data_IF_101685277749
#
_entry.id   IF_101685277749
#
_cell.length_a   1.000
_cell.length_b   1.000
_cell.length_c   1.000
_cell.angle_alpha   90.00
_cell.angle_beta   90.00
_cell.angle_gamma   90.00
#
_symmetry.space_group_name_H-M   'P 1'
#
loop_
_entity.id
_entity.type
_entity.pdbx_description
1 polymer ?
#
# COMPACT_ATOMS: atom_id res chain seq x y z
N UNK A 1 17.48 -26.35 9.55
CA UNK A 1 16.39 -25.98 8.81
C UNK A 1 16.87 -26.53 7.40
N UNK A 2 15.88 -27.72 6.82
CA UNK A 2 16.57 -27.91 5.14
C UNK A 2 15.68 -26.87 4.20
N UNK A 3 16.60 -26.43 3.30
CA UNK A 3 16.32 -25.35 2.44
C UNK A 3 15.61 -25.95 1.19
N UNK A 4 14.71 -26.99 1.39
CA UNK A 4 13.98 -28.02 0.73
C UNK A 4 12.46 -27.80 0.38
N UNK A 5 12.14 -27.22 1.98
CA UNK A 5 10.47 -26.40 1.65
C UNK A 5 10.06 -24.94 0.95
N UNK A 6 10.52 -24.11 0.46
CA UNK A 6 10.16 -23.21 0.02
C UNK A 6 9.68 -23.78 -1.48
N UNK A 7 8.56 -23.34 -1.88
CA UNK A 7 8.33 -24.09 -3.45
C UNK A 7 8.19 -22.61 -4.16
N UNK A 8 8.55 -22.93 -5.76
CA UNK A 8 8.70 -21.63 -6.43
C UNK A 8 7.56 -20.85 -6.58
N UNK A 9 6.22 -21.45 -5.63
CA UNK A 9 5.00 -20.42 -5.46
C UNK A 9 5.29 -18.98 -3.97
N UNK A 10 5.90 -19.83 -3.05
CA UNK A 10 6.44 -19.06 -2.42
C UNK A 10 7.25 -18.22 -2.52
N UNK A 11 8.58 -17.81 -3.25
CA UNK A 11 9.47 -16.94 -3.67
C UNK A 11 8.74 -16.22 -4.73
N UNK A 12 8.08 -16.63 -5.48
CA UNK A 12 7.20 -15.80 -6.03
C UNK A 12 6.26 -14.63 -5.38
N UNK A 13 5.62 -15.12 -4.59
CA UNK A 13 5.14 -14.19 -3.31
C UNK A 13 5.68 -13.34 -2.60
N UNK A 14 7.22 -13.56 -2.14
CA UNK A 14 7.86 -12.53 -1.57
C UNK A 14 8.66 -11.76 -2.47
N UNK A 15 8.46 -11.66 -4.04
CA UNK A 15 9.04 -11.25 -4.62
C UNK A 15 7.58 -9.74 -4.99
N UNK A 16 6.60 -9.97 -4.93
CA UNK A 16 5.30 -9.04 -5.33
C UNK A 16 4.84 -7.86 -3.99
N UNK A 17 4.93 -6.77 -3.90
CA UNK A 17 4.62 -5.58 -3.07
C UNK A 17 3.27 -6.40 -3.02
N UNK A 18 3.08 -5.86 -1.73
CA UNK A 18 1.86 -6.29 -0.98
C UNK A 18 0.83 -4.86 -1.65
N UNK A 19 -0.04 -5.27 -2.82
CA UNK A 19 -0.89 -4.65 -3.53
C UNK A 19 -2.29 -4.06 -2.52
N UNK A 20 -2.56 -2.98 -2.09
CA UNK A 20 -3.32 -2.34 -1.45
C UNK A 20 -4.78 -1.73 -2.39
N UNK A 21 -4.63 -1.36 -3.37
CA UNK A 21 -5.79 -1.26 -4.30
C UNK A 21 -5.31 -2.16 -5.56
N UNK A 22 -6.10 -2.74 -5.88
CA UNK A 22 -5.88 -4.26 -6.88
C UNK A 22 -6.09 -3.45 -7.75
N UNK A 23 -7.37 -2.59 -8.36
CA UNK A 23 -7.81 -2.00 -9.33
C UNK A 23 -6.73 -1.18 -10.23
N UNK A 24 -5.86 -0.41 -9.38
CA UNK A 24 -5.29 0.44 -9.92
C UNK A 24 -3.46 -0.10 -9.78
N UNK A 25 -3.48 -1.25 -9.49
CA UNK A 25 -2.39 -1.90 -8.94
C UNK A 25 -1.31 -0.88 -7.67
N UNK A 26 -2.08 -0.48 -6.85
CA UNK A 26 -1.39 0.47 -5.97
C UNK A 26 -0.55 -0.48 -4.61
N UNK A 27 0.66 -0.44 -4.44
CA UNK A 27 1.13 -1.05 -2.96
C UNK A 27 0.72 0.00 -1.82
N UNK A 28 1.23 -1.04 -0.92
CA UNK A 28 1.37 0.11 0.39
C UNK A 28 2.52 1.36 0.60
N UNK A 29 3.68 0.36 -0.21
CA UNK A 29 4.79 1.48 -0.53
C UNK A 29 4.79 2.82 -1.13
N UNK A 30 3.38 2.22 -2.06
CA UNK A 30 3.24 3.76 -2.57
C UNK A 30 2.42 4.81 -1.75
N UNK A 31 1.25 4.11 -1.12
CA UNK A 31 0.83 5.19 -0.20
C UNK A 31 1.45 5.52 0.91
N UNK A 32 2.54 4.67 1.35
CA UNK A 32 3.57 5.51 2.03
C UNK A 32 4.49 6.60 1.69
N UNK A 33 4.64 6.29 0.50
CA UNK A 33 5.80 7.13 -0.31
C UNK A 33 4.92 8.60 -0.48
N UNK A 34 3.56 8.26 -1.19
CA UNK A 34 3.22 9.05 -1.31
C UNK A 34 2.96 10.43 0.09
N UNK A 35 2.54 9.64 0.77
CA UNK A 35 2.13 10.33 2.46
C UNK A 35 3.13 11.16 2.32
N UNK A 36 4.52 10.35 2.64
CA UNK A 36 5.98 11.31 2.77
C UNK A 36 6.41 12.26 2.09
N UNK A 37 5.52 12.37 0.26
CA UNK A 37 5.97 13.44 -0.22
C UNK A 37 4.54 14.64 0.00
N UNK A 38 3.96 14.71 0.97
CA UNK A 38 3.09 15.99 1.84
C UNK A 38 1.44 15.57 1.47
N UNK A 39 1.08 14.25 0.68
CA UNK A 39 -0.14 13.96 0.58
C UNK A 39 -0.63 13.27 1.87
N UNK A 40 -0.98 14.06 2.62
CA UNK A 40 -1.67 13.82 4.26
C UNK A 40 -3.47 13.79 3.85
N UNK A 41 -4.19 14.01 2.83
CA UNK A 41 -5.29 13.70 2.82
C UNK A 41 -5.65 12.57 1.99
N UNK A 42 -6.93 11.94 2.46
CA UNK A 42 -7.44 10.95 0.89
C UNK A 42 -7.58 11.43 -0.43
N UNK A 43 -7.46 12.91 -0.30
CA UNK A 43 -8.02 13.44 -1.59
C UNK A 43 -6.85 13.69 -2.49
N UNK A 44 -5.85 14.23 -1.71
CA UNK A 44 -4.50 14.39 -2.12
C UNK A 44 -4.17 13.01 -2.57
N UNK A 45 -4.16 11.80 -1.83
CA UNK A 45 -3.33 10.75 -2.11
C UNK A 45 -4.26 9.98 -3.43
N UNK A 46 -5.44 10.45 -3.51
CA UNK A 46 -6.44 9.58 -4.68
C UNK A 46 -5.97 10.26 -5.80
N UNK A 47 -5.40 11.45 -5.57
CA UNK A 47 -5.11 12.16 -6.84
C UNK A 47 -3.99 11.79 -7.28
N UNK A 48 -2.61 11.32 -6.46
CA UNK A 48 -1.42 11.27 -6.65
C UNK A 48 -1.15 9.45 -7.12
N UNK A 49 -1.74 8.83 -6.32
CA UNK A 49 -1.91 7.22 -6.74
C UNK A 49 -3.14 6.67 -7.43
N UNK A 50 -3.45 7.12 -8.02
CA UNK A 50 -5.16 6.84 -7.88
C UNK A 50 -6.15 5.81 -7.24
N UNK A 51 -5.21 5.67 -6.22
CA UNK A 51 -6.21 4.76 -5.41
C UNK A 51 -7.73 5.00 -5.06
N UNK A 52 -8.34 4.06 -4.92
CA UNK A 52 -9.94 4.08 -4.27
C UNK A 52 -10.95 4.78 -5.58
N UNK A 53 -10.12 4.85 -6.54
CA UNK A 53 -11.07 5.35 -7.63
C UNK A 53 -11.72 4.65 -8.86
N UNK A 54 -11.27 3.12 -8.26
CA UNK A 54 -11.80 1.95 -9.04
C UNK A 54 -13.59 1.63 -7.95
N UNK A 55 -13.30 0.17 -7.53
CA UNK A 55 -14.55 -0.18 -6.56
C UNK A 55 -14.77 -0.09 -5.24
N UNK A 56 -13.17 0.65 -5.30
CA UNK A 56 -13.65 1.45 -3.53
C UNK A 56 -13.16 0.14 -2.20
N UNK A 57 -13.03 -0.67 -2.53
CA UNK A 57 -13.07 -1.74 -1.41
C UNK A 57 -11.65 -1.79 -0.52
N UNK A 58 -10.82 -0.96 -1.24
CA UNK A 58 -9.86 -0.57 -0.25
C UNK A 58 -9.37 0.34 0.34
N UNK A 59 -10.33 0.84 0.46
CA UNK A 59 -11.36 2.45 0.64
C UNK A 59 -10.98 2.42 2.81
N UNK A 60 -10.91 1.46 3.37
CA UNK A 60 -10.60 1.67 4.76
C UNK A 60 -9.48 1.09 5.32
N UNK A 61 -8.47 0.20 4.28
CA UNK A 61 -7.16 -0.06 4.71
C UNK A 61 -6.35 1.05 4.27
N UNK A 62 -6.29 1.81 2.82
CA UNK A 62 -6.23 3.08 2.84
C UNK A 62 -6.16 4.47 3.85
N UNK A 63 -7.57 4.49 4.02
CA UNK A 63 -7.26 5.26 5.72
C UNK A 63 -7.22 5.03 6.96
N UNK A 64 -6.53 3.92 7.24
CA UNK A 64 -5.75 2.94 8.06
C UNK A 64 -4.28 3.33 8.01
N UNK A 65 -3.99 3.20 7.00
CA UNK A 65 -2.56 3.63 6.31
C UNK A 65 -2.12 5.44 6.48
N UNK A 66 -2.95 5.76 5.58
CA UNK A 66 -3.04 7.12 6.34
C UNK A 66 -2.88 7.41 7.55
N UNK A 67 -3.87 7.31 8.66
CA UNK A 67 -3.43 7.63 9.65
C UNK A 67 -2.63 7.12 10.57
N UNK A 68 -1.78 6.00 10.54
CA UNK A 68 -0.97 5.34 11.10
C UNK A 68 0.48 6.18 10.93
N UNK A 69 0.58 6.25 9.02
CA UNK A 69 1.75 6.99 8.93
C UNK A 69 1.95 8.39 9.67
N UNK A 70 0.66 9.23 9.08
CA UNK A 70 0.69 10.37 10.02
C UNK A 70 1.24 10.73 11.15
N UNK A 71 0.52 9.93 12.42
CA UNK A 71 1.20 9.35 13.21
C UNK A 71 2.41 9.16 13.94
N UNK A 72 3.41 8.28 13.15
CA UNK A 72 4.36 7.55 12.96
C UNK A 72 5.59 8.85 12.65
N UNK A 73 4.63 10.00 12.47
CA UNK A 73 5.72 11.02 12.01
C UNK A 73 6.55 12.07 13.34
N UNK A 74 7.88 11.38 13.80
CA UNK A 74 8.00 12.37 14.72
C UNK A 74 8.23 13.73 13.85
N UNK A 75 7.62 15.00 14.89
CA UNK A 75 7.90 16.14 14.11
C UNK A 75 9.13 16.78 14.21
#
# INVERSE_FOLDING_TARGET
MNSSDFNQIDLNALMRPRKVCVCNQVSEEDITNSIRRGNDTLGKLMRDTNCCTGCGTCRGRVLKLLSDTLTSKPQ
#
